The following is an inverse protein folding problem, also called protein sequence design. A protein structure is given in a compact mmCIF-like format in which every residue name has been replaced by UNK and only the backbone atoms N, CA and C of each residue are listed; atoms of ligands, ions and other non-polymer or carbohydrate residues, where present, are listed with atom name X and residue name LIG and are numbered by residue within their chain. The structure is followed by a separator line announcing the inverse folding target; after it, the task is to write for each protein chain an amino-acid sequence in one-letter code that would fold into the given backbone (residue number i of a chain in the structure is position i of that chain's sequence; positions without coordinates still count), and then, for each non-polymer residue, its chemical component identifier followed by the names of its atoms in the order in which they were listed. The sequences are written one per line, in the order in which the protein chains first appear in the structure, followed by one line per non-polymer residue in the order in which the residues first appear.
data_IF_813866543606
#
_entry.id   IF_813866543606
#
_cell.length_a   1.000
_cell.length_b   1.000
_cell.length_c   1.000
_cell.angle_alpha   90.00
_cell.angle_beta   90.00
_cell.angle_gamma   90.00
#
_symmetry.space_group_name_H-M   'P 1'
#
loop_
_entity.id
_entity.type
_entity.pdbx_description
1 polymer ?
#
# COMPACT_ATOMS: atom_id res chain seq x y z
N UNK A 1 3.46 53.66 -37.17
CA UNK A 1 3.77 52.16 -38.04
C UNK A 1 3.16 51.00 -36.49
N UNK A 2 3.19 51.34 -35.08
CA UNK A 2 3.22 50.63 -33.96
C UNK A 2 1.98 49.95 -33.86
N UNK A 3 0.86 50.84 -34.21
CA UNK A 3 -0.39 50.68 -33.78
C UNK A 3 -1.02 49.40 -34.77
N UNK A 4 -0.59 49.33 -36.33
CA UNK A 4 -1.06 48.57 -37.63
C UNK A 4 -0.52 46.99 -37.01
N UNK A 5 0.38 46.78 -36.47
CA UNK A 5 1.31 45.73 -36.28
C UNK A 5 0.37 44.79 -35.51
N UNK A 6 0.02 45.31 -34.02
CA UNK A 6 -1.23 45.17 -32.77
C UNK A 6 -2.73 44.32 -33.92
N UNK A 7 -2.54 44.98 -34.31
CA UNK A 7 -4.12 44.82 -34.76
C UNK A 7 -4.17 43.37 -35.88
N UNK A 8 -2.63 43.55 -36.89
CA UNK A 8 -2.51 42.16 -37.38
C UNK A 8 -2.43 40.81 -36.87
N UNK A 9 -2.00 41.23 -35.78
CA UNK A 9 -1.31 40.11 -34.75
C UNK A 9 -2.71 39.38 -34.17
N UNK A 10 -3.71 40.04 -33.54
CA UNK A 10 -4.54 39.68 -33.26
C UNK A 10 -5.61 39.24 -33.68
N UNK A 11 -5.49 39.61 -35.09
CA UNK A 11 -6.53 39.08 -36.31
C UNK A 11 -5.84 37.81 -36.67
N UNK A 12 -4.85 37.36 -36.91
CA UNK A 12 -4.04 36.09 -37.11
C UNK A 12 -4.21 34.91 -35.96
N UNK A 13 -4.29 35.98 -34.75
CA UNK A 13 -4.56 34.63 -33.46
C UNK A 13 -5.93 34.15 -33.57
N UNK A 14 -6.98 35.15 -33.91
CA UNK A 14 -8.44 34.40 -34.16
C UNK A 14 -8.72 33.53 -35.00
N UNK A 15 -7.73 33.55 -36.38
CA UNK A 15 -8.02 32.31 -37.59
C UNK A 15 -7.37 31.31 -37.10
N UNK A 16 -7.09 30.43 -36.04
CA UNK A 16 -6.27 29.21 -35.45
C UNK A 16 -7.05 28.37 -35.07
N UNK A 17 -8.34 28.72 -34.46
CA UNK A 17 -9.15 28.18 -33.51
C UNK A 17 -10.23 27.27 -34.27
N UNK A 18 -10.25 27.02 -35.18
CA UNK A 18 -11.25 26.09 -36.10
C UNK A 18 -10.48 24.47 -36.70
N UNK A 19 -9.97 24.20 -36.19
CA UNK A 19 -9.94 22.48 -36.41
C UNK A 19 -10.11 21.63 -35.06
N UNK A 20 -11.79 21.29 -34.85
CA UNK A 20 -12.06 20.30 -34.18
C UNK A 20 -12.34 19.16 -35.00
N UNK A 21 -11.69 18.12 -34.68
CA UNK A 21 -12.22 16.58 -35.46
C UNK A 21 -13.45 16.19 -35.04
N UNK A 22 -14.44 16.56 -35.94
CA UNK A 22 -15.89 16.17 -36.01
C UNK A 22 -15.97 14.50 -35.29
N UNK A 23 -16.59 14.26 -34.18
CA UNK A 23 -16.59 13.18 -33.42
C UNK A 23 -17.16 11.96 -34.46
N UNK A 24 -15.89 10.63 -34.29
CA UNK A 24 -16.87 9.46 -34.67
C UNK A 24 -18.06 9.08 -33.60
N UNK A 25 -19.12 8.40 -33.58
CA UNK A 25 -20.11 8.06 -32.72
C UNK A 25 -19.55 7.07 -31.83
N UNK A 26 -19.42 7.52 -30.50
CA UNK A 26 -19.49 6.41 -29.26
C UNK A 26 -19.86 5.01 -29.92
N UNK A 27 -18.67 4.07 -29.64
CA UNK A 27 -19.31 2.67 -29.90
C UNK A 27 -19.91 2.52 -28.54
N UNK A 28 -21.06 1.62 -28.51
CA UNK A 28 -21.75 1.28 -27.63
C UNK A 28 -20.71 0.15 -26.59
N UNK A 29 -20.39 0.54 -25.06
CA UNK A 29 -19.29 -0.20 -24.36
C UNK A 29 -20.72 -1.67 -24.37
N UNK A 30 -21.86 -2.13 -24.43
CA UNK A 30 -23.04 -3.04 -24.49
C UNK A 30 -22.56 -4.02 -25.27
N UNK A 31 -22.04 -3.79 -26.43
CA UNK A 31 -22.10 -4.15 -27.82
C UNK A 31 -20.28 -5.04 -27.50
N UNK A 32 -19.49 -4.48 -26.68
CA UNK A 32 -18.32 -5.63 -26.90
C UNK A 32 -18.34 -6.67 -25.92
N UNK A 33 -18.79 -6.16 -24.80
CA UNK A 33 -19.10 -7.18 -23.30
C UNK A 33 -19.52 -8.67 -24.12
N UNK A 34 -20.97 -8.26 -24.68
CA UNK A 34 -21.76 -9.76 -25.11
C UNK A 34 -20.04 -10.40 -26.56
N UNK A 35 -19.59 -9.71 -27.54
CA UNK A 35 -18.83 -10.58 -28.02
C UNK A 35 -17.65 -11.03 -27.24
N UNK A 36 -17.36 -10.77 -25.95
CA UNK A 36 -16.27 -11.65 -25.77
C UNK A 36 -16.75 -12.13 -24.30
N UNK A 37 -18.07 -12.35 -23.95
CA UNK A 37 -18.55 -13.19 -23.24
C UNK A 37 -18.93 -14.72 -23.96
N UNK A 38 -20.16 -14.48 -25.25
CA UNK A 38 -19.99 -15.17 -26.55
C UNK A 38 -18.60 -16.49 -26.81
N UNK A 39 -17.40 -15.26 -26.73
CA UNK A 39 -16.24 -16.38 -27.20
C UNK A 39 -15.30 -17.04 -25.86
N UNK A 40 -15.87 -16.53 -24.82
CA UNK A 40 -15.60 -17.58 -23.45
C UNK A 40 -16.63 -18.79 -23.38
N UNK A 41 -17.55 -18.89 -23.51
CA UNK A 41 -18.58 -20.25 -23.52
C UNK A 41 -18.58 -20.91 -25.06
N UNK A 42 -17.55 -20.53 -26.18
CA UNK A 42 -17.54 -21.81 -26.78
C UNK A 42 -15.95 -22.20 -26.47
N UNK A 43 -15.29 -21.93 -25.80
CA UNK A 43 -14.31 -22.92 -25.21
C UNK A 43 -14.14 -23.90 -24.45
N UNK A 44 -15.22 -23.74 -23.52
CA UNK A 44 -15.38 -25.29 -22.61
C UNK A 44 -16.43 -26.50 -22.95
N UNK A 45 -16.04 -26.95 -23.99
CA UNK A 45 -16.82 -28.29 -24.45
C UNK A 45 -15.25 -29.32 -24.64
N UNK A 46 -14.75 -29.47 -23.51
CA UNK A 46 -13.99 -30.75 -23.40
C UNK A 46 -14.65 -31.67 -22.70
N UNK A 47 -15.06 -32.59 -23.92
CA UNK A 47 -15.24 -34.23 -23.43
C UNK A 47 -14.76 -34.58 -22.95
N UNK A 48 -15.19 -34.85 -21.32
CA UNK A 48 -14.43 -36.21 -20.18
C UNK A 48 -14.58 -37.39 -20.55
N UNK A 49 -13.57 -38.25 -21.67
CA UNK A 49 -14.19 -39.71 -21.52
C UNK A 49 -13.46 -40.20 -19.92
N UNK A 50 -14.57 -41.26 -19.69
CA UNK A 50 -14.07 -41.96 -18.56
C UNK A 50 -13.38 -43.26 -18.94
N UNK A 51 -11.99 -43.24 -18.30
CA UNK A 51 -11.05 -44.86 -18.31
C UNK A 51 -11.97 -45.59 -17.83
N UNK A 52 -12.04 -46.83 -18.55
CA UNK A 52 -12.51 -48.40 -18.72
C UNK A 52 -11.29 -48.95 -17.86
N UNK A 53 -11.38 -48.95 -16.09
CA UNK A 53 -10.31 -50.27 -15.34
C UNK A 53 -10.13 -51.22 -16.23
N UNK A 54 -9.01 -52.21 -17.19
CA UNK A 54 -9.22 -53.54 -17.28
C UNK A 54 -8.29 -54.14 -16.03
N UNK A 55 -9.37 -54.91 -15.77
CA UNK A 55 -8.74 -55.85 -14.37
C UNK A 55 -8.05 -56.75 -14.88
N UNK A 56 -6.83 -56.93 -14.90
CA UNK A 56 -5.95 -57.88 -15.16
C UNK A 56 -5.76 -58.77 -14.05
N UNK A 57 -5.60 -60.32 -13.76
CA UNK A 57 -5.67 -61.41 -13.07
C UNK A 57 -4.20 -61.30 -12.30
N UNK A 58 -3.81 -61.01 -11.31
CA UNK A 58 -2.86 -61.46 -10.45
C UNK A 58 -2.30 -62.43 -10.29
N UNK A 59 -0.86 -62.87 -10.87
CA UNK A 59 -0.86 -64.38 -10.62
C UNK A 59 0.40 -63.71 -8.99
N UNK A 60 -0.01 -64.69 -7.88
CA UNK A 60 0.73 -64.69 -6.90
C UNK A 60 2.36 -65.52 -7.36
N UNK A 61 3.03 -64.32 -6.81
CA UNK A 61 4.44 -64.67 -6.62
C UNK A 61 4.72 -64.68 -5.08
N UNK A 62 5.79 -65.70 -4.66
CA UNK A 62 5.73 -66.27 -3.27
C UNK A 62 7.17 -65.69 -3.25
N UNK A 63 7.21 -63.93 -2.88
CA UNK A 63 8.47 -63.77 -2.74
C UNK A 63 8.75 -64.21 -1.26
N UNK A 64 10.23 -64.28 -1.14
CA UNK A 64 10.64 -64.50 0.12
C UNK A 64 11.56 -63.42 0.83
N UNK A 65 10.79 -63.37 1.99
CA UNK A 65 11.30 -62.37 3.13
C UNK A 65 12.82 -61.68 3.18
N UNK A 66 12.99 -60.63 2.66
CA UNK A 66 14.47 -60.49 3.37
C UNK A 66 14.43 -59.46 4.59
N UNK A 67 15.46 -59.48 5.12
CA UNK A 67 15.58 -59.03 6.67
C UNK A 67 15.17 -57.45 6.22
N UNK A 68 13.82 -56.55 7.12
CA UNK A 68 14.10 -55.71 7.12
C UNK A 68 15.04 -54.92 8.11
N UNK A 69 16.45 -53.90 7.54
CA UNK A 69 16.70 -53.26 8.68
C UNK A 69 15.96 -52.13 9.06
N UNK A 70 15.50 -52.00 10.29
CA UNK A 70 15.22 -51.34 11.15
C UNK A 70 15.67 -49.57 10.99
N UNK A 71 14.83 -48.43 10.33
CA UNK A 71 15.52 -47.66 10.17
C UNK A 71 16.35 -47.02 11.03
N UNK A 72 17.21 -46.20 11.25
CA UNK A 72 17.77 -45.41 12.55
C UNK A 72 16.91 -44.21 12.64
N UNK A 73 16.61 -43.96 13.45
CA UNK A 73 15.79 -42.96 13.97
C UNK A 73 16.79 -41.54 13.86
N UNK A 74 16.73 -41.01 12.69
CA UNK A 74 17.35 -39.75 12.60
C UNK A 74 16.92 -38.54 13.17
N UNK A 75 17.79 -38.03 14.45
CA UNK A 75 17.16 -37.03 15.42
C UNK A 75 16.61 -36.04 14.79
N UNK A 76 15.73 -35.83 14.53
CA UNK A 76 14.68 -34.28 14.19
C UNK A 76 15.00 -33.44 15.02
N UNK A 77 16.10 -32.26 14.41
CA UNK A 77 16.75 -31.36 15.27
C UNK A 77 15.84 -30.20 15.39
N UNK A 78 14.71 -30.43 16.28
CA UNK A 78 13.29 -29.49 16.87
C UNK A 78 13.89 -27.86 16.62
N UNK A 79 13.43 -27.54 15.91
CA UNK A 79 13.81 -25.51 15.42
C UNK A 79 13.49 -25.12 16.73
N UNK A 80 14.91 -24.62 17.44
CA UNK A 80 14.70 -23.44 18.11
C UNK A 80 13.93 -22.37 18.02
N UNK A 81 12.89 -22.33 18.70
CA UNK A 81 11.77 -20.83 18.87
C UNK A 81 12.50 -19.85 18.54
N UNK A 82 12.66 -19.18 17.36
CA UNK A 82 13.27 -17.74 17.41
C UNK A 82 12.05 -17.11 17.90
N UNK A 83 11.89 -16.56 19.05
CA UNK A 83 11.39 -15.18 19.34
C UNK A 83 11.36 -14.28 18.57
N UNK A 84 10.04 -14.29 18.07
CA UNK A 84 9.57 -12.73 17.37
C UNK A 84 10.16 -11.55 18.58
N UNK A 85 10.57 -10.45 17.74
CA UNK A 85 10.75 -9.16 18.74
C UNK A 85 9.69 -9.01 19.05
N UNK A 86 9.08 -8.68 20.11
CA UNK A 86 8.42 -8.08 20.93
C UNK A 86 7.86 -7.23 20.58
N UNK A 87 6.26 -6.89 20.22
CA UNK A 87 5.65 -5.18 19.92
C UNK A 87 6.76 -3.84 20.79
N UNK A 88 7.04 -3.34 20.35
CA UNK A 88 7.86 -2.32 20.38
C UNK A 88 7.15 -1.49 21.48
N UNK A 89 5.70 -1.36 20.93
CA UNK A 89 5.07 -0.24 21.94
C UNK A 89 4.73 -0.60 23.23
N UNK A 90 5.00 -1.84 23.88
CA UNK A 90 5.35 -2.54 25.22
C UNK A 90 6.19 -2.40 25.42
N UNK A 91 7.74 -2.01 24.88
CA UNK A 91 9.01 -1.95 25.39
C UNK A 91 9.58 -1.02 25.95
N UNK A 92 9.05 0.46 24.63
CA UNK A 92 9.80 1.95 24.76
C UNK A 92 9.36 2.54 25.96
N UNK A 93 7.82 2.18 26.57
CA UNK A 93 7.86 3.56 27.68
C UNK A 93 6.81 4.52 27.12
N UNK A 94 7.29 5.58 27.57
CA UNK A 94 6.42 6.80 26.97
C UNK A 94 6.54 6.71 25.82
N UNK A 95 5.90 7.32 24.81
CA UNK A 95 6.30 7.81 23.80
C UNK A 95 7.01 9.56 23.75
N UNK A 96 7.86 9.91 22.88
CA UNK A 96 8.62 11.16 22.41
C UNK A 96 7.52 12.05 22.08
N UNK A 97 6.67 11.26 21.05
CA UNK A 97 5.90 12.52 20.66
C UNK A 97 4.03 11.83 20.64
N UNK A 98 3.55 12.35 20.84
CA UNK A 98 1.88 11.70 21.12
C UNK A 98 0.41 12.23 20.36
N UNK A 99 0.14 11.96 19.02
CA UNK A 99 -1.24 12.86 18.99
C UNK A 99 -2.42 12.12 18.27
N UNK A 100 -3.57 12.55 18.79
CA UNK A 100 -4.85 11.84 18.99
C UNK A 100 -5.70 12.57 17.58
N UNK A 101 -4.91 13.84 17.29
CA UNK A 101 -5.95 14.53 16.16
C UNK A 101 -7.30 15.46 17.24
N UNK A 102 -7.18 15.73 18.56
CA UNK A 102 -7.90 16.47 19.51
C UNK A 102 -7.79 17.86 18.87
N UNK A 103 -6.72 18.46 18.36
CA UNK A 103 -6.58 19.72 17.29
C UNK A 103 -5.93 19.16 15.94
N UNK A 104 -5.78 20.38 15.11
CA UNK A 104 -5.20 20.31 13.67
C UNK A 104 -3.33 20.36 13.99
N UNK A 105 -3.16 20.78 15.49
CA UNK A 105 -1.62 21.18 15.16
C UNK A 105 -0.56 19.92 14.14
N UNK A 106 0.34 20.49 14.19
CA UNK A 106 1.30 19.98 13.28
C UNK A 106 1.33 19.09 12.00
N UNK A 107 -0.06 19.32 11.61
CA UNK A 107 -0.01 18.49 10.60
C UNK A 107 -0.87 19.45 9.15
N UNK A 108 -0.62 20.79 9.53
CA UNK A 108 -1.33 21.96 8.47
C UNK A 108 -2.52 21.89 8.00
N UNK A 109 -3.44 21.30 8.72
CA UNK A 109 -4.76 21.02 8.66
C UNK A 109 -6.20 22.07 9.58
N UNK A 110 -5.34 23.02 9.87
CA UNK A 110 -6.20 23.95 10.43
C UNK A 110 -7.54 23.91 10.17
N UNK A 111 -7.68 24.42 8.46
CA UNK A 111 -8.61 23.89 7.78
C UNK A 111 -8.62 22.60 7.00
N UNK A 112 -9.30 21.62 6.10
CA UNK A 112 -9.52 21.47 5.70
C UNK A 112 -9.02 21.27 4.42
N UNK A 113 -8.07 20.43 4.00
CA UNK A 113 -7.01 20.11 2.29
C UNK A 113 -8.30 19.33 1.19
N UNK A 114 -8.43 20.38 0.22
CA UNK A 114 -9.10 19.53 -0.85
C UNK A 114 -8.68 20.17 -2.01
N UNK A 115 -8.57 19.15 -3.00
CA UNK A 115 -8.39 19.09 -4.14
C UNK A 115 -9.19 18.28 -5.10
N UNK A 116 -8.20 17.97 -6.14
CA UNK A 116 -9.51 16.87 -6.91
C UNK A 116 -9.34 15.64 -7.30
N UNK A 117 -8.33 14.96 -6.06
CA UNK A 117 -8.06 13.56 -5.74
C UNK A 117 -8.72 13.49 -4.45
N UNK A 118 -8.94 14.25 -3.01
CA UNK A 118 -8.98 14.40 -2.18
C UNK A 118 -9.53 15.23 -1.01
N UNK A 119 -10.17 15.06 -0.21
CA UNK A 119 -10.96 15.52 1.42
C UNK A 119 -9.63 15.04 2.45
N UNK A 120 -9.04 16.07 2.89
CA UNK A 120 -7.89 15.88 4.60
C UNK A 120 -8.54 16.82 5.15
N UNK A 121 -8.99 15.94 6.34
CA UNK A 121 -8.94 17.11 7.33
C UNK A 121 -9.06 16.51 8.74
N UNK A 122 -9.54 16.72 9.86
CA UNK A 122 -8.96 16.78 10.96
C UNK A 122 -10.65 17.32 12.18
N UNK A 123 -10.84 15.94 12.50
CA UNK A 123 -12.22 16.69 13.21
C UNK A 123 -12.60 15.23 13.93
N UNK A 124 -13.51 15.64 15.30
CA UNK A 124 -13.63 14.52 16.16
C UNK A 124 -12.87 13.64 16.72
N UNK A 125 -11.31 13.78 17.09
CA UNK A 125 -10.35 13.60 17.29
C UNK A 125 -9.77 12.32 15.80
N UNK A 126 -10.19 12.66 15.09
CA UNK A 126 -9.30 11.75 13.75
C UNK A 126 -8.59 13.00 12.86
N UNK A 127 -7.81 12.15 12.05
CA UNK A 127 -7.59 12.78 10.80
C UNK A 127 -8.33 12.03 9.97
N UNK A 128 -9.60 12.49 9.22
CA UNK A 128 -9.64 11.53 7.88
C UNK A 128 -9.04 11.68 6.42
N UNK A 129 -8.80 10.63 5.83
CA UNK A 129 -8.61 11.08 4.28
C UNK A 129 -9.68 10.50 3.39
N UNK A 130 -10.54 10.87 2.27
CA UNK A 130 -11.13 10.56 1.49
C UNK A 130 -11.08 11.06 0.49
N UNK A 131 -11.24 10.11 -0.57
CA UNK A 131 -10.47 10.19 -1.95
C UNK A 131 -11.70 10.80 -2.37
N UNK A 132 -11.48 11.19 -3.48
CA UNK A 132 -12.26 12.00 -4.63
C UNK A 132 -12.23 11.89 -5.88
N UNK A 133 -11.19 11.06 -6.28
CA UNK A 133 -10.83 10.15 -7.58
C UNK A 133 -9.71 9.50 -7.30
N UNK A 134 -10.36 8.14 -8.14
CA UNK A 134 -8.84 6.79 -8.30
C UNK A 134 -8.17 7.94 -9.16
N UNK A 135 -6.63 6.43 -9.24
CA UNK A 135 -5.67 6.76 -10.15
C UNK A 135 -4.57 8.61 -9.66
N UNK A 136 -4.67 9.16 -8.40
CA UNK A 136 -4.53 10.63 -8.42
C UNK A 136 -3.41 10.80 -7.62
N UNK A 137 -2.70 9.44 -7.73
CA UNK A 137 -1.28 9.49 -6.72
C UNK A 137 -1.56 9.56 -5.43
N UNK A 138 -0.85 9.77 -4.50
CA UNK A 138 -0.26 9.61 -3.76
C UNK A 138 -0.71 11.19 -2.64
N UNK A 139 -1.63 11.17 -1.32
CA UNK A 139 -1.58 12.50 -0.61
C UNK A 139 -0.73 12.19 0.62
N UNK A 140 0.22 13.23 0.92
CA UNK A 140 0.29 12.93 2.69
C UNK A 140 0.46 14.04 3.54
N UNK A 141 0.60 14.08 4.75
CA UNK A 141 0.71 15.44 5.60
C UNK A 141 1.94 15.00 6.17
N UNK A 142 2.87 15.67 6.28
CA UNK A 142 4.04 15.54 7.17
C UNK A 142 3.78 16.25 9.01
N UNK A 143 4.39 16.07 9.71
CA UNK A 143 4.57 16.51 10.93
C UNK A 143 6.12 16.43 11.36
N UNK A 144 6.52 17.35 12.63
CA UNK A 144 7.77 17.41 13.45
C UNK A 144 7.35 16.57 14.68
N UNK A 145 8.33 16.05 15.43
CA UNK A 145 9.56 16.87 14.89
C UNK A 145 10.63 15.75 13.61
N UNK A 146 11.76 16.05 13.84
CA UNK A 146 12.46 15.17 12.79
C UNK A 146 13.46 14.21 13.16
N UNK A 147 13.12 13.10 13.95
CA UNK A 147 14.18 11.59 14.71
C UNK A 147 14.91 11.12 13.18
N UNK A 148 15.69 11.15 13.84
CA UNK A 148 17.08 9.75 13.11
C UNK A 148 16.67 8.50 13.43
N UNK A 149 16.77 8.31 14.26
CA UNK A 149 16.85 6.97 14.71
C UNK A 149 14.88 6.80 16.10
N UNK A 150 14.30 5.90 15.47
CA UNK A 150 13.28 6.35 16.05
C UNK A 150 12.34 4.61 15.82
N UNK A 151 11.12 4.33 16.35
CA UNK A 151 10.30 3.72 16.37
C UNK A 151 8.71 4.47 16.05
N UNK A 152 8.31 4.50 15.38
CA UNK A 152 7.15 5.31 14.35
C UNK A 152 5.98 4.77 14.28
N UNK A 153 4.99 5.04 14.82
CA UNK A 153 3.13 3.71 14.79
C UNK A 153 2.34 5.06 14.99
N UNK A 154 1.21 4.36 13.83
CA UNK A 154 -0.33 4.97 13.74
C UNK A 154 -1.17 3.81 13.54
N UNK A 155 -2.38 4.24 14.26
CA UNK A 155 -3.49 3.66 14.48
C UNK A 155 -4.57 4.03 13.00
N UNK A 156 -4.83 2.81 12.52
CA UNK A 156 -5.62 3.16 10.88
C UNK A 156 -6.82 2.66 10.92
N UNK A 157 -7.96 3.18 10.97
CA UNK A 157 -9.66 2.48 10.71
C UNK A 157 -9.50 2.67 8.87
N UNK A 158 -10.24 1.62 8.32
CA UNK A 158 -10.26 1.92 7.20
C UNK A 158 -11.66 1.69 7.35
N UNK A 159 -12.53 2.79 6.83
CA UNK A 159 -13.97 3.19 6.74
C UNK A 159 -14.35 2.59 5.23
N UNK A 160 -14.42 3.07 3.75
CA UNK A 160 -14.14 2.54 2.73
C UNK A 160 -12.67 2.14 1.80
N UNK A 161 -12.36 0.93 1.62
CA UNK A 161 -11.14 -0.04 1.57
C UNK A 161 -11.61 -0.92 0.31
N UNK A 162 -10.94 -1.05 -0.63
CA UNK A 162 -10.84 -2.05 -1.72
C UNK A 162 -9.63 -2.56 -2.37
N UNK A 163 -9.40 -3.22 -2.64
CA UNK A 163 -8.47 -3.67 -3.67
C UNK A 163 -7.12 -3.24 -3.38
N UNK A 164 -6.18 -2.90 -3.89
CA UNK A 164 -5.01 -2.04 -3.73
C UNK A 164 -4.90 -0.20 -3.11
N UNK A 165 -6.09 0.14 -2.82
CA UNK A 165 -6.33 1.25 -2.13
C UNK A 165 -5.85 1.12 -0.92
N UNK A 166 -4.61 2.00 -0.46
CA UNK A 166 -3.91 1.76 0.49
C UNK A 166 -3.47 3.04 1.30
N UNK A 167 -2.95 3.45 2.43
CA UNK A 167 -2.82 4.05 3.18
C UNK A 167 -1.44 3.53 4.09
N UNK A 168 -0.37 4.81 5.10
CA UNK A 168 0.53 4.24 5.34
C UNK A 168 1.12 5.09 6.16
N UNK A 169 2.53 5.18 6.47
CA UNK A 169 3.57 6.10 6.82
C UNK A 169 4.04 6.92 6.39
N UNK A 170 4.69 7.79 6.42
CA UNK A 170 5.59 8.44 5.26
C UNK A 170 7.01 8.51 6.30
N UNK A 171 8.30 8.40 6.33
CA UNK A 171 9.38 8.65 6.92
C UNK A 171 10.65 9.15 6.68
N UNK A 172 11.27 9.76 7.11
CA UNK A 172 12.76 9.98 6.86
C UNK A 172 12.49 10.98 6.15
N UNK A 173 11.61 12.25 5.85
CA UNK A 173 10.95 13.39 4.86
C UNK A 173 11.98 14.32 5.03
N UNK A 174 13.41 14.40 4.01
CA UNK A 174 14.17 15.57 3.90
C UNK A 174 13.70 17.02 3.93
N UNK A 175 12.25 17.08 3.48
CA UNK A 175 11.83 18.45 3.46
C UNK A 175 10.33 18.00 3.92
N UNK A 176 9.69 19.05 4.43
CA UNK A 176 8.01 19.07 5.10
C UNK A 176 7.26 19.38 3.89
N UNK A 177 7.68 19.66 2.57
CA UNK A 177 6.52 20.46 1.33
C UNK A 177 6.64 19.19 0.18
N UNK A 178 7.67 18.73 -0.08
CA UNK A 178 8.11 18.02 -1.25
C UNK A 178 7.75 16.11 -1.23
N UNK A 179 7.29 15.58 0.36
CA UNK A 179 6.69 14.53 0.03
C UNK A 179 7.80 13.45 0.04
N UNK A 180 9.23 14.02 -0.02
CA UNK A 180 10.65 12.52 -0.49
C UNK A 180 10.39 12.21 1.49
N UNK A 181 10.72 10.73 0.69
CA UNK A 181 10.98 9.71 2.37
C UNK A 181 10.62 8.56 1.45
N UNK A 182 10.58 7.68 3.02
CA UNK A 182 10.29 6.21 2.54
C UNK A 182 8.45 5.97 2.77
N UNK A 183 8.01 5.57 1.89
CA UNK A 183 6.66 5.06 2.26
C UNK A 183 6.02 3.80 2.21
N UNK A 184 5.90 3.49 3.73
CA UNK A 184 5.45 1.98 4.12
C UNK A 184 4.20 2.22 4.36
N UNK A 185 3.39 1.15 3.17
CA UNK A 185 1.77 1.17 2.81
C UNK A 185 1.25 -0.06 3.28
N UNK A 186 0.30 -0.29 3.81
CA UNK A 186 -0.78 -1.13 4.01
C UNK A 186 -2.06 -1.04 2.88
N UNK A 187 -2.20 -1.98 1.85
CA UNK A 187 -3.41 -1.75 1.20
C UNK A 187 -4.75 -2.71 1.53
N UNK A 188 -5.59 -2.49 0.99
CA UNK A 188 -7.21 -3.44 1.38
C UNK A 188 -7.42 -4.40 1.19
N UNK A 189 -6.70 -4.97 0.51
CA UNK A 189 -6.73 -6.56 0.14
C UNK A 189 -5.55 -7.66 1.34
N UNK A 190 -4.75 -6.43 2.55
CA UNK A 190 -4.09 -7.05 3.17
C UNK A 190 -2.73 -7.53 2.97
N UNK A 191 -2.17 -6.70 1.93
CA UNK A 191 -0.58 -6.39 1.80
C UNK A 191 0.28 -4.85 2.35
N UNK A 192 1.56 -5.31 2.44
CA UNK A 192 2.26 -4.02 2.53
C UNK A 192 3.27 -4.25 1.28
N UNK A 193 3.78 -2.97 1.25
CA UNK A 193 4.92 -2.20 0.25
C UNK A 193 5.61 -1.20 1.11
N UNK A 194 7.18 -0.97 0.58
CA UNK A 194 7.82 0.53 0.83
C UNK A 194 8.36 0.75 -0.49
N UNK A 195 7.60 1.78 -0.82
CA UNK A 195 8.52 2.86 -1.79
C UNK A 195 9.57 3.90 -1.21
N UNK A 196 10.31 4.75 -1.82
CA UNK A 196 11.10 5.51 -1.71
C UNK A 196 10.96 6.35 -2.98
N UNK A 197 10.34 7.60 -2.62
CA UNK A 197 10.57 8.88 -3.34
C UNK A 197 11.72 10.13 -2.66
N UNK A 198 12.38 10.20 -4.02
CA UNK A 198 13.95 11.13 -3.63
C UNK A 198 13.83 12.36 -4.39
N UNK A 199 12.94 12.38 -5.49
CA UNK A 199 13.20 13.34 -6.42
C UNK A 199 13.66 13.22 -7.75
N UNK A 200 13.90 11.94 -7.83
CA UNK A 200 13.90 11.47 -9.06
C UNK A 200 12.91 10.98 -9.77
N UNK A 201 11.54 10.15 -8.33
CA UNK A 201 10.57 9.48 -8.85
C UNK A 201 10.66 8.84 -7.76
N UNK A 202 9.58 7.44 -7.71
CA UNK A 202 9.19 6.37 -6.51
C UNK A 202 10.11 5.21 -7.57
N UNK A 203 10.74 4.52 -6.45
CA UNK A 203 11.09 3.65 -6.51
C UNK A 203 10.95 2.36 -5.79
N UNK A 204 10.45 1.41 -6.35
CA UNK A 204 10.33 0.02 -5.10
C UNK A 204 11.44 -0.52 -4.09
N UNK A 205 11.34 -0.43 -3.03
CA UNK A 205 12.04 -1.04 -2.30
C UNK A 205 11.46 -2.36 -1.95
N UNK A 206 10.38 -2.73 -1.40
CA UNK A 206 9.55 -4.31 -1.16
C UNK A 206 8.11 -4.17 -2.00
N UNK A 207 8.03 -5.16 -2.73
CA UNK A 207 6.75 -5.05 -3.85
C UNK A 207 5.26 -5.62 -2.76
N UNK A 208 4.37 -5.08 -3.33
CA UNK A 208 3.50 -5.90 -2.82
C UNK A 208 3.52 -7.35 -1.94
N UNK A 209 3.13 -7.48 -0.66
CA UNK A 209 3.75 -8.56 -0.11
C UNK A 209 2.38 -9.06 1.26
N UNK A 210 1.57 -10.12 0.71
CA UNK A 210 0.38 -10.38 1.51
C UNK A 210 1.46 -10.59 2.65
N UNK A 211 0.15 -10.41 4.08
CA UNK A 211 0.62 -11.21 5.37
C UNK A 211 -0.55 -11.00 6.02
N UNK A 212 -0.60 -12.22 6.76
CA UNK A 212 -1.96 -12.33 8.03
C UNK A 212 -2.50 -11.55 9.01
N UNK A 213 -1.22 -10.89 9.28
CA UNK A 213 -1.68 -9.79 10.48
C UNK A 213 -2.06 -8.79 10.28
N UNK A 214 -2.09 -8.63 8.63
CA UNK A 214 -2.75 -7.02 8.23
C UNK A 214 -4.47 -7.34 7.71
N UNK A 215 -5.25 -6.59 8.50
CA UNK A 215 -6.25 -6.76 8.43
C UNK A 215 -7.15 -6.11 7.18
N UNK A 216 -7.50 -6.81 6.48
CA UNK A 216 -8.50 -6.66 4.80
C UNK A 216 -9.53 -6.21 5.06
N UNK A 217 -9.96 -5.18 3.75
CA UNK A 217 -11.18 -4.38 4.14
C UNK A 217 -11.65 -3.51 4.51
N UNK A 218 -13.03 -3.12 4.11
CA UNK A 218 -13.55 -2.11 5.45
C UNK A 218 -14.09 -2.46 6.58
N UNK A 219 -13.93 -1.18 7.33
CA UNK A 219 -14.52 -1.17 8.81
C UNK A 219 -12.64 -2.21 9.55
N UNK A 220 -11.87 -2.13 9.01
CA UNK A 220 -10.72 -3.04 9.97
C UNK A 220 -9.63 -1.68 10.70
N UNK A 221 -9.30 -2.32 11.61
CA UNK A 221 -8.36 -1.47 12.27
C UNK A 221 -7.21 -1.87 12.17
N UNK A 222 -6.27 -1.37 11.81
CA UNK A 222 -4.97 -1.62 11.40
C UNK A 222 -3.65 -0.97 12.05
N UNK A 223 -2.28 -1.48 13.43
CA UNK A 223 -1.59 -0.99 13.48
C UNK A 223 -0.52 -0.56 12.93
N UNK A 224 0.26 0.40 12.44
CA UNK A 224 1.47 0.08 11.44
C UNK A 224 2.30 0.96 12.48
N UNK A 225 3.39 -0.14 12.27
CA UNK A 225 4.98 0.63 13.08
C UNK A 225 6.05 0.28 12.20
N UNK A 226 7.07 1.31 12.46
CA UNK A 226 8.02 1.44 11.45
C UNK A 226 9.21 1.94 12.60
N UNK A 227 10.29 0.93 12.83
CA UNK A 227 11.26 0.99 13.34
C UNK A 227 12.03 1.00 12.86
N UNK A 228 13.62 2.35 12.64
CA UNK A 228 14.43 2.56 12.21
C UNK A 228 15.39 3.07 12.59
N UNK A 229 16.45 1.97 12.60
CA UNK A 229 18.00 2.35 13.07
C UNK A 229 19.00 2.57 11.94
N UNK A 230 19.66 3.40 11.76
CA UNK A 230 20.95 3.76 10.82
C UNK A 230 20.08 3.29 9.38
N UNK A 231 20.33 2.36 9.19
CA UNK A 231 19.75 2.61 7.26
C UNK A 231 19.41 1.01 7.46
N UNK A 232 18.54 0.32 8.99
CA UNK A 232 18.13 -0.70 9.11
C UNK A 232 16.86 -0.58 9.30
N UNK A 233 15.93 -1.27 8.72
CA UNK A 233 14.29 -1.15 8.72
C UNK A 233 13.55 -2.20 9.59
N UNK A 234 12.45 -2.10 9.85
CA UNK A 234 11.54 -2.81 10.62
C UNK A 234 10.08 -2.46 10.39
N UNK A 235 9.15 -3.31 10.00
CA UNK A 235 7.78 -3.46 9.73
C UNK A 235 6.99 -4.08 10.82
N UNK A 236 6.04 -3.35 11.28
CA UNK A 236 5.34 -4.13 12.42
C UNK A 236 3.74 -4.17 11.77
N UNK A 237 2.71 -4.76 12.07
CA UNK A 237 1.66 -4.73 11.55
C UNK A 237 0.54 -5.45 12.84
N UNK A 238 0.13 -4.83 13.62
CA UNK A 238 -0.18 -4.77 14.94
C UNK A 238 0.41 -5.16 15.87
N UNK A 239 1.71 -5.11 16.10
CA UNK A 239 2.61 -5.34 16.81
C UNK A 239 3.58 -6.47 16.54
N UNK A 240 2.81 -7.32 15.60
CA UNK A 240 4.09 -8.23 15.13
C UNK A 240 4.57 -7.83 13.95
N UNK A 241 5.86 -7.92 13.77
CA UNK A 241 7.01 -7.92 13.06
C UNK A 241 6.88 -8.65 11.54
N UNK A 242 6.83 -8.14 10.38
CA UNK A 242 6.20 -8.83 9.41
C UNK A 242 7.35 -8.50 8.58
N UNK A 243 8.11 -7.44 8.44
CA UNK A 243 9.52 -7.19 7.95
C UNK A 243 10.56 -6.21 8.45
N UNK A 244 11.70 -6.82 7.83
CA UNK A 244 13.00 -6.54 8.08
C UNK A 244 13.55 -5.99 6.62
N UNK A 245 14.33 -4.79 6.89
CA UNK A 245 15.12 -4.69 5.15
C UNK A 245 16.43 -3.27 5.50
N UNK A 246 17.64 -3.17 4.57
CA UNK A 246 17.86 -2.43 4.95
C UNK A 246 18.23 -1.43 3.46
N UNK A 247 18.26 -0.19 3.91
CA UNK A 247 18.09 0.87 2.41
C UNK A 247 19.15 2.55 3.33
N UNK A 248 20.04 2.54 2.52
CA UNK A 248 20.93 3.91 2.42
C UNK A 248 20.67 4.70 2.25
N UNK A 249 18.93 5.19 1.36
CA UNK A 249 19.13 6.18 0.48
C UNK A 249 18.76 7.54 1.40
N UNK A 250 18.23 7.28 2.16
CA UNK A 250 18.04 8.46 3.38
C UNK A 250 17.99 7.86 4.52
N UNK A 251 19.07 8.51 5.22
CA UNK A 251 19.71 8.11 6.29
C UNK A 251 19.73 9.47 7.61
N UNK A 252 19.53 10.30 7.02
CA UNK A 252 19.16 11.50 7.55
C UNK A 252 18.22 11.58 8.63
N UNK A 253 18.04 12.23 9.79
CA UNK A 253 16.62 12.21 10.38
C UNK A 253 15.47 13.23 9.44
N UNK A 254 14.31 13.31 9.64
CA UNK A 254 13.66 13.67 8.79
C UNK A 254 12.14 13.82 9.56
N UNK A 255 11.24 14.57 8.49
CA UNK A 255 9.72 14.41 8.97
C UNK A 255 9.06 13.25 8.63
N UNK A 256 8.12 13.05 9.48
CA UNK A 256 7.21 11.90 9.21
C UNK A 256 6.01 12.13 9.01
N UNK A 257 5.03 11.21 8.48
CA UNK A 257 3.46 11.69 8.74
C UNK A 257 3.07 10.48 7.97
N UNK A 258 1.81 10.86 7.30
CA UNK A 258 0.40 9.89 6.92
C UNK A 258 0.47 10.06 5.61
N UNK A 259 0.32 9.40 4.62
CA UNK A 259 -0.14 9.20 2.89
C UNK A 259 -1.74 8.23 2.95
N UNK A 260 -2.32 8.43 1.98
CA UNK A 260 -3.11 7.47 1.21
C UNK A 260 -3.55 7.58 -0.29
N UNK A 261 -3.70 6.75 -0.85
CA UNK A 261 -3.41 6.16 -2.34
C UNK A 261 -5.27 5.74 -2.77
N UNK A 262 -5.89 6.60 -3.27
CA UNK A 262 -7.14 5.83 -4.13
C UNK A 262 -6.26 5.19 -5.53
N UNK A 263 -6.39 3.85 -5.56
CA UNK A 263 -6.14 3.08 -6.62
C UNK A 263 -7.25 2.58 -7.35
N UNK A 264 -8.14 1.77 -6.70
CA UNK A 264 -9.66 1.01 -7.16
C UNK A 264 -10.85 1.65 -6.72
N UNK A 265 -10.68 2.33 -6.30
CA UNK A 265 -12.20 2.98 -5.77
C UNK A 265 -11.60 4.34 -5.88
N UNK A 266 -13.27 5.21 -6.10
CA UNK A 266 -12.87 6.96 -5.76
C UNK A 266 -13.46 7.20 -4.77
N UNK A 267 -13.89 5.94 -3.55
CA UNK A 267 -14.07 6.32 -2.21
C UNK A 267 -13.33 5.89 -1.70
N UNK A 268 -12.15 5.51 -1.89
CA UNK A 268 -11.90 5.13 -0.26
C UNK A 268 -11.28 6.03 0.45
N UNK A 269 -11.81 5.33 2.12
CA UNK A 269 -11.93 6.46 3.03
C UNK A 269 -10.66 5.81 4.13
N UNK A 270 -9.85 6.33 4.67
CA UNK A 270 -9.85 6.41 6.20
C UNK A 270 -9.49 7.15 7.21
N UNK A 271 -9.01 6.44 8.25
CA UNK A 271 -8.41 7.58 9.73
C UNK A 271 -7.80 7.22 10.02
N UNK A 272 -7.17 8.07 10.20
CA UNK A 272 -5.71 8.03 11.90
C UNK A 272 -6.56 8.52 12.95
N UNK A 273 -6.49 7.41 13.87
CA UNK A 273 -7.02 7.57 15.25
C UNK A 273 -5.95 8.29 16.17
N UNK A 274 -4.65 7.67 15.77
CA UNK A 274 -3.25 7.73 16.67
C UNK A 274 -2.16 7.90 16.01
N UNK A 275 -1.13 8.85 16.28
CA UNK A 275 -0.02 8.89 15.49
C UNK A 275 0.94 9.15 17.01
N UNK A 276 2.36 8.18 16.88
CA UNK A 276 3.16 8.57 18.17
C UNK A 276 4.67 8.04 17.20
N UNK A 277 5.55 8.39 18.24
CA UNK A 277 7.26 8.34 18.07
C UNK A 277 7.53 7.92 18.94
N UNK A 278 8.65 6.91 18.96
CA UNK A 278 9.72 6.72 20.45
C UNK A 278 11.18 7.26 19.45
N UNK A 279 12.06 8.09 20.05
CA UNK A 279 13.35 8.44 19.82
C UNK A 279 14.13 7.31 20.19
N UNK A 280 15.04 6.56 19.43
CA UNK A 280 15.47 5.35 19.65
C UNK A 280 17.05 5.87 20.53
N UNK A 281 17.69 5.32 21.63
CA UNK A 281 18.97 5.73 21.92
C UNK A 281 20.15 5.73 21.04
#
# INVERSE_FOLDING_TARGET
MKKNVLTLLVVIMLLTSCNFPIGQPAQDPAGLVATRVAQTLAAESVSFETPTISVLPTTALLTAALPTVSPTETATVTPTPTTSPADPKLTLGTATYFNTFSNSSGFDLASPYIDDAVNLSIHDGVMEFSSLAEDRGKRWRLTYPTPTDFYLEAIFRSVSCSGYDHYGLVSRAPNYYDGFGYYIALSCNGQYNVQKWDGGGTSTVINWTPDSHILSGSGQINRLGVWADGNNFRIYANGVLIKEFSDSSLTAGGHYGIFGSALDSSNFTFRVEEIAHWNLP
#
